data_IF_072772238915
#
_entry.id   IF_072772238915
#
_cell.length_a   1.000
_cell.length_b   1.000
_cell.length_c   1.000
_cell.angle_alpha   90.00
_cell.angle_beta   90.00
_cell.angle_gamma   90.00
#
_symmetry.space_group_name_H-M   'P 1'
#
loop_
_entity.id
_entity.type
_entity.pdbx_description
1 polymer ?
2 water ?
#
# COMPACT_ATOMS: atom_id res chain seq x y z
N UNK A 13 9.65 -5.38 7.15
CA UNK A 13 9.69 -5.92 5.74
C UNK A 13 10.11 -4.87 4.71
N UNK A 14 9.68 -4.98 3.45
CA UNK A 14 10.18 -4.22 2.29
C UNK A 14 9.39 -2.92 2.06
N UNK A 15 9.93 -2.07 1.18
CA UNK A 15 9.38 -0.73 0.86
C UNK A 15 8.72 -0.80 -0.51
N UNK A 16 7.52 -0.29 -0.56
CA UNK A 16 6.74 -0.25 -1.81
C UNK A 16 6.28 1.17 -2.02
N UNK A 17 5.91 1.41 -3.25
CA UNK A 17 5.26 2.69 -3.60
C UNK A 17 4.01 2.42 -4.48
N UNK A 18 2.97 3.22 -4.33
CA UNK A 18 1.76 3.06 -5.18
C UNK A 18 2.06 3.61 -6.55
N UNK A 19 1.65 2.86 -7.57
CA UNK A 19 1.70 3.38 -8.97
C UNK A 19 0.31 3.77 -9.49
N UNK A 20 -0.75 3.60 -8.67
CA UNK A 20 -2.13 4.03 -9.02
C UNK A 20 -2.75 4.57 -7.73
N UNK A 21 -3.65 5.53 -7.88
CA UNK A 21 -4.58 6.02 -6.84
C UNK A 21 -5.62 4.96 -6.48
N UNK A 22 -5.95 4.96 -5.21
CA UNK A 22 -6.96 4.12 -4.56
C UNK A 22 -7.41 4.98 -3.40
N UNK A 23 -7.61 6.27 -3.69
CA UNK A 23 -8.41 7.20 -2.84
C UNK A 23 -9.86 6.67 -2.94
N UNK A 24 -10.76 7.06 -2.04
CA UNK A 24 -12.11 6.45 -2.00
C UNK A 24 -11.90 4.91 -2.08
N UNK A 25 -11.37 4.24 -1.02
CA UNK A 25 -11.51 2.78 -0.90
C UNK A 25 -12.90 2.29 -1.38
N UNK A 29 -9.02 -2.86 8.76
CA UNK A 29 -9.59 -2.00 7.69
C UNK A 29 -8.76 -1.85 6.38
N UNK A 30 -9.43 -1.59 5.24
CA UNK A 30 -8.82 -1.24 3.91
C UNK A 30 -8.47 0.25 3.94
N UNK A 31 -7.31 0.68 3.40
CA UNK A 31 -6.87 2.11 3.50
C UNK A 31 -6.66 2.68 2.09
N UNK A 32 -7.03 3.96 1.91
CA UNK A 32 -6.83 4.72 0.65
C UNK A 32 -5.43 5.36 0.54
N UNK A 33 -5.05 5.74 -0.68
CA UNK A 33 -3.71 6.26 -1.00
C UNK A 33 -3.71 6.82 -2.43
N UNK A 34 -2.60 7.45 -2.76
CA UNK A 34 -2.34 8.16 -4.03
C UNK A 34 -1.06 7.55 -4.60
N UNK A 35 -0.94 7.59 -5.91
CA UNK A 35 0.30 7.17 -6.58
C UNK A 35 1.46 7.99 -5.98
N UNK A 36 2.54 7.32 -5.61
CA UNK A 36 3.76 7.92 -5.04
C UNK A 36 3.78 7.72 -3.55
N UNK A 37 2.65 7.35 -2.92
CA UNK A 37 2.64 7.04 -1.47
C UNK A 37 3.56 5.84 -1.27
N UNK A 38 4.12 5.72 -0.08
CA UNK A 38 5.09 4.67 0.24
C UNK A 38 4.49 3.72 1.28
N UNK A 39 4.93 2.49 1.23
CA UNK A 39 4.45 1.50 2.19
C UNK A 39 5.62 0.65 2.65
N UNK A 40 5.58 0.33 3.94
CA UNK A 40 6.37 -0.79 4.49
C UNK A 40 5.45 -2.01 4.50
N UNK A 41 5.88 -3.08 3.87
CA UNK A 41 5.05 -4.30 3.81
C UNK A 41 5.88 -5.52 4.22
N UNK A 42 5.41 -6.23 5.24
CA UNK A 42 6.04 -7.47 5.75
C UNK A 42 5.64 -8.71 4.92
N UNK A 43 4.40 -8.85 4.43
CA UNK A 43 3.99 -10.00 3.59
C UNK A 43 3.30 -9.51 2.33
N UNK A 44 4.08 -9.32 1.29
CA UNK A 44 3.52 -8.71 0.06
C UNK A 44 2.76 -9.78 -0.72
N UNK A 45 1.65 -9.43 -1.38
CA UNK A 45 0.88 -10.30 -2.30
C UNK A 45 0.39 -9.51 -3.53
N UNK A 46 0.88 -9.89 -4.70
CA UNK A 46 0.60 -9.21 -5.99
C UNK A 46 -0.88 -9.31 -6.34
N UNK A 47 -1.58 -10.30 -5.80
CA UNK A 47 -3.05 -10.46 -6.02
C UNK A 47 -3.75 -10.14 -4.71
N UNK A 48 -5.00 -9.73 -4.81
CA UNK A 48 -5.75 -9.26 -3.62
C UNK A 48 -5.05 -8.13 -2.86
N UNK A 49 -5.00 -8.26 -1.52
CA UNK A 49 -4.82 -7.22 -0.49
C UNK A 49 -3.76 -7.68 0.51
N UNK A 50 -2.91 -6.77 1.00
CA UNK A 50 -1.88 -7.13 2.01
C UNK A 50 -1.80 -6.04 3.05
N UNK A 51 -1.19 -6.42 4.18
CA UNK A 51 -1.02 -5.48 5.30
C UNK A 51 0.17 -4.58 4.99
N UNK A 52 0.00 -3.29 5.18
CA UNK A 52 0.98 -2.28 4.82
C UNK A 52 0.92 -1.14 5.85
N UNK A 53 2.07 -0.53 6.22
CA UNK A 53 2.04 0.80 6.91
C UNK A 53 2.06 1.81 5.77
N UNK A 54 1.14 2.74 5.74
CA UNK A 54 1.05 3.79 4.70
C UNK A 54 1.74 5.07 5.19
N UNK A 55 2.47 5.77 4.34
CA UNK A 55 3.08 7.11 4.67
C UNK A 55 2.68 8.11 3.56
N UNK A 56 2.58 9.41 3.88
CA UNK A 56 2.50 10.53 2.89
C UNK A 56 1.02 10.89 2.57
N UNK A 61 0.01 11.90 10.01
CA UNK A 61 0.17 10.68 10.81
C UNK A 61 0.44 9.48 9.89
N UNK A 62 0.42 8.24 10.42
CA UNK A 62 0.88 7.01 9.70
C UNK A 62 -0.14 5.90 9.93
N UNK A 63 -0.68 5.30 8.90
CA UNK A 63 -1.86 4.42 9.08
C UNK A 63 -1.52 3.03 8.55
N UNK A 64 -2.02 2.02 9.24
CA UNK A 64 -1.82 0.61 8.89
C UNK A 64 -3.18 0.03 8.50
N UNK A 65 -3.20 -0.78 7.46
CA UNK A 65 -4.43 -1.37 6.92
C UNK A 65 -4.11 -2.24 5.75
N UNK A 66 -5.16 -2.59 5.00
CA UNK A 66 -5.06 -3.47 3.82
C UNK A 66 -5.01 -2.59 2.58
N UNK A 67 -4.20 -3.01 1.62
CA UNK A 67 -4.00 -2.27 0.36
C UNK A 67 -3.94 -3.32 -0.73
N UNK A 68 -4.44 -3.01 -1.93
CA UNK A 68 -4.36 -3.94 -3.05
C UNK A 68 -2.95 -3.95 -3.61
N UNK A 69 -2.31 -5.11 -3.50
CA UNK A 69 -0.92 -5.41 -3.86
C UNK A 69 -0.60 -5.05 -5.29
N UNK A 70 -1.55 -5.17 -6.17
CA UNK A 70 -1.30 -4.98 -7.62
C UNK A 70 -1.28 -3.48 -7.91
N UNK A 71 -1.63 -2.63 -6.94
CA UNK A 71 -1.57 -1.15 -7.12
C UNK A 71 -0.17 -0.62 -6.74
N UNK A 72 0.73 -1.51 -6.32
CA UNK A 72 2.00 -1.12 -5.67
C UNK A 72 3.18 -1.78 -6.41
N UNK A 73 4.36 -1.15 -6.36
CA UNK A 73 5.63 -1.73 -6.88
C UNK A 73 6.77 -1.57 -5.85
N UNK A 74 7.72 -2.52 -5.80
CA UNK A 74 8.87 -2.43 -4.90
C UNK A 74 9.68 -1.18 -5.22
N UNK A 75 10.24 -0.56 -4.20
CA UNK A 75 11.08 0.65 -4.26
C UNK A 75 12.55 0.25 -4.20
#
# INVERSE_FOLDING_TARGET
SLDCMGDKSGKGGRLFVAVFDYETPDREGIIGFKAGDRFLIEEYAENGWCEAIHMDTAERPVQKGLVPGNFLRPLEGETKL
#
